data_IF_284760615380
#
_entry.id   IF_284760615380
#
_cell.length_a   1.000
_cell.length_b   1.000
_cell.length_c   1.000
_cell.angle_alpha   90.00
_cell.angle_beta   90.00
_cell.angle_gamma   90.00
#
_symmetry.space_group_name_H-M   'P 1'
#
loop_
_entity.id
_entity.type
_entity.pdbx_description
1 polymer ?
#
# COMPACT_ATOMS: atom_id res chain seq x y z
N UNK A 1 -4.61 6.57 -4.89
CA UNK A 1 -4.35 5.03 -4.57
C UNK A 1 -4.88 4.59 -3.04
N UNK A 2 -5.71 3.49 -2.92
CA UNK A 2 -5.99 3.44 -1.39
C UNK A 2 -5.53 2.33 -1.21
N UNK A 3 -5.38 2.19 0.14
CA UNK A 3 -5.10 0.72 1.49
C UNK A 3 -6.29 0.88 1.78
N UNK A 4 -7.08 -0.44 1.99
CA UNK A 4 -8.00 -1.04 2.70
C UNK A 4 -7.64 -2.17 4.33
N UNK A 5 -7.75 -1.36 5.43
CA UNK A 5 -7.26 -1.67 6.24
C UNK A 5 -8.72 -2.89 6.86
N UNK A 6 -8.47 -3.96 7.17
CA UNK A 6 -9.51 -4.62 7.60
C UNK A 6 -8.77 -5.72 8.48
N UNK A 7 -10.03 -6.39 9.61
CA UNK A 7 -8.86 -7.25 10.61
C UNK A 7 -10.55 -7.24 11.29
N UNK A 8 -10.78 -8.62 11.90
CA UNK A 8 -11.78 -9.26 12.81
C UNK A 8 -12.34 -7.97 13.71
N UNK A 9 -12.94 -7.94 14.93
CA UNK A 9 -13.41 -6.74 15.90
C UNK A 9 -12.46 -7.23 16.93
N UNK A 10 -11.79 -6.26 17.19
CA UNK A 10 -11.24 -6.37 18.70
C UNK A 10 -9.34 -6.56 18.45
N UNK A 11 -8.94 -6.52 17.33
CA UNK A 11 -7.86 -6.97 16.75
C UNK A 11 -6.73 -5.49 16.78
N UNK A 12 -7.25 -3.68 17.22
CA UNK A 12 -6.80 -3.10 17.26
C UNK A 12 -6.77 -1.86 16.58
N UNK A 13 -7.81 -2.85 15.01
CA UNK A 13 -7.79 -1.92 13.53
C UNK A 13 -8.20 -0.42 13.58
N UNK A 14 -9.33 -0.15 14.50
CA UNK A 14 -9.58 1.21 14.64
C UNK A 14 -8.73 2.39 15.37
N UNK A 15 -7.60 1.57 16.28
CA UNK A 15 -6.79 2.32 17.44
C UNK A 15 -6.34 2.71 16.28
N UNK A 16 -5.15 1.57 15.35
CA UNK A 16 -4.61 1.93 14.40
C UNK A 16 -4.52 3.21 13.28
N UNK A 17 -6.12 2.76 13.12
CA UNK A 17 -6.39 4.01 11.67
C UNK A 17 -6.79 5.08 12.59
N UNK A 18 -7.23 5.17 13.73
CA UNK A 18 -7.09 6.74 14.17
C UNK A 18 -5.97 7.39 14.49
N UNK A 19 -4.88 6.71 14.87
CA UNK A 19 -3.15 7.18 15.27
C UNK A 19 -2.64 7.34 13.92
N UNK A 20 -3.14 6.77 12.68
CA UNK A 20 -2.52 6.87 11.88
C UNK A 20 -3.64 8.69 10.62
N UNK A 21 -4.91 8.24 11.01
CA UNK A 21 -5.42 9.46 10.61
C UNK A 21 -5.04 10.74 11.52
N UNK A 22 -4.51 10.47 12.46
CA UNK A 22 -4.23 11.53 14.16
C UNK A 22 -2.69 11.99 13.12
N UNK A 23 -2.49 11.17 12.95
CA UNK A 23 -0.54 12.01 12.33
C UNK A 23 -0.47 12.64 11.30
N UNK A 24 -2.13 12.07 10.22
CA UNK A 24 -2.13 13.01 8.85
C UNK A 24 -2.88 14.17 9.50
N UNK A 25 -3.50 14.58 10.48
CA UNK A 25 -4.20 15.93 10.75
C UNK A 25 -3.75 17.30 10.22
N UNK A 26 -1.72 16.99 10.08
CA UNK A 26 -1.58 18.50 9.47
C UNK A 26 -1.56 17.99 7.88
N UNK A 27 -1.77 17.35 7.59
CA UNK A 27 -1.92 17.11 5.94
C UNK A 27 -3.50 17.25 5.65
N UNK A 28 -4.51 17.75 6.31
CA UNK A 28 -5.75 18.66 5.99
C UNK A 28 -5.89 19.92 4.88
N UNK A 29 -4.03 19.75 5.06
CA UNK A 29 -4.42 21.64 4.05
C UNK A 29 -4.39 21.07 2.65
N UNK A 30 -4.57 19.71 2.38
CA UNK A 30 -4.09 19.33 0.70
C UNK A 30 -5.48 19.99 -0.46
N UNK A 31 -5.37 20.64 -0.97
CA UNK A 31 -6.37 21.18 -2.27
C UNK A 31 -6.89 20.01 -2.68
N UNK A 32 -7.97 19.99 -3.01
CA UNK A 32 -8.85 18.55 -3.54
C UNK A 32 -8.76 17.55 -2.70
N UNK A 33 -8.66 17.01 -1.50
CA UNK A 33 -9.21 15.86 -0.19
C UNK A 33 -10.70 16.65 0.21
N UNK A 34 -11.72 15.41 -0.38
CA UNK A 34 -13.11 15.47 0.40
C UNK A 34 -12.73 14.41 1.27
N UNK A 35 -13.00 15.73 2.68
CA UNK A 35 -12.98 14.59 4.02
C UNK A 35 -14.67 13.41 3.82
N UNK A 36 -14.14 12.42 3.23
CA UNK A 36 -15.08 11.05 3.86
C UNK A 36 -15.07 10.42 4.35
N UNK A 37 -16.30 10.03 5.29
CA UNK A 37 -16.19 9.29 6.65
C UNK A 37 -14.99 7.66 6.32
N UNK A 38 -14.16 7.30 7.78
CA UNK A 38 -13.26 6.53 7.15
C UNK A 38 -12.66 6.43 5.97
N UNK A 39 -12.25 7.57 5.65
CA UNK A 39 -10.90 7.52 4.70
C UNK A 39 -9.97 8.60 5.49
N UNK A 40 -8.36 8.30 5.71
CA UNK A 40 -7.90 9.11 5.92
C UNK A 40 -7.02 9.45 4.67
N UNK A 41 -6.04 10.35 4.68
CA UNK A 41 -5.03 10.53 3.94
C UNK A 41 -3.36 11.06 4.50
N UNK A 42 -2.66 10.22 4.87
CA UNK A 42 -1.45 10.48 5.21
C UNK A 42 -0.06 10.38 4.35
N UNK A 43 0.76 11.50 4.74
CA UNK A 43 1.91 11.41 4.04
C UNK A 43 2.87 10.50 3.78
N UNK A 44 3.74 10.44 2.56
CA UNK A 44 4.84 9.33 2.86
C UNK A 44 5.60 9.64 3.29
N UNK A 45 6.05 9.41 4.67
CA UNK A 45 7.98 9.65 4.84
C UNK A 45 9.04 9.84 4.25
N UNK A 46 9.62 10.92 3.61
CA UNK A 46 10.51 10.96 2.14
C UNK A 46 11.87 12.16 2.90
N UNK A 47 12.75 11.43 3.69
CA UNK A 47 14.01 12.72 3.98
C UNK A 47 14.45 12.67 2.69
N UNK A 48 14.13 12.56 1.64
CA UNK A 48 14.69 13.23 0.32
C UNK A 48 13.94 14.63 0.14
N UNK A 49 12.80 14.25 0.29
CA UNK A 49 12.13 15.79 0.77
C UNK A 49 12.42 17.01 2.02
N UNK A 50 12.43 16.65 2.68
CA UNK A 50 13.64 17.00 3.95
C UNK A 50 14.72 17.67 3.52
N UNK A 51 15.79 17.00 3.03
CA UNK A 51 16.84 17.53 2.75
C UNK A 51 16.62 18.84 1.89
N UNK A 52 15.49 18.53 0.67
CA UNK A 52 15.43 19.39 -0.16
C UNK A 52 14.86 20.47 0.47
N UNK A 53 14.14 20.44 1.25
CA UNK A 53 13.43 21.52 1.63
C UNK A 53 14.70 22.82 3.02
N UNK A 54 15.69 22.02 3.46
CA UNK A 54 16.28 22.63 4.23
C UNK A 54 17.44 22.91 2.79
N UNK A 55 17.75 22.78 2.02
CA UNK A 55 18.59 23.34 1.04
C UNK A 55 17.60 24.39 0.28
N UNK A 56 16.56 24.08 -0.14
CA UNK A 56 15.94 25.58 -1.02
C UNK A 56 15.00 26.79 -0.44
N UNK A 57 14.91 26.00 1.31
CA UNK A 57 13.73 27.16 1.85
C UNK A 57 12.58 27.71 1.75
N UNK A 58 11.91 26.29 0.94
CA UNK A 58 10.71 26.49 0.22
C UNK A 58 9.55 27.19 0.85
N UNK A 59 8.52 27.82 0.15
CA UNK A 59 7.44 28.63 0.46
C UNK A 59 6.32 27.66 1.08
N UNK A 60 6.38 26.21 -0.05
CA UNK A 60 5.90 25.13 0.36
C UNK A 60 6.32 24.08 0.37
N UNK A 61 5.79 23.26 1.37
CA UNK A 61 6.36 21.62 1.48
C UNK A 61 5.01 20.92 0.92
N UNK A 62 5.50 19.93 -0.11
CA UNK A 62 4.59 18.88 -0.24
C UNK A 62 4.65 17.67 -0.30
N UNK A 63 4.75 16.80 0.45
CA UNK A 63 4.91 15.21 0.64
C UNK A 63 3.84 14.43 -0.49
N UNK A 64 4.45 13.31 -0.93
CA UNK A 64 2.82 12.40 -1.30
C UNK A 64 2.56 11.82 -0.14
N UNK A 65 1.54 11.26 -0.88
CA UNK A 65 -0.13 10.70 0.34
C UNK A 65 -0.49 9.46 -0.39
N UNK A 66 -0.71 8.73 0.76
CA UNK A 66 -1.08 7.69 0.90
C UNK A 66 -2.82 7.63 1.42
N UNK A 67 -3.77 7.11 0.25
CA UNK A 67 -5.10 6.74 1.28
C UNK A 67 -5.85 6.04 1.76
N UNK A 68 -6.46 5.98 2.85
CA UNK A 68 -6.22 4.44 3.77
C UNK A 68 -7.65 4.86 4.13
N UNK A 69 -8.73 3.56 4.02
CA UNK A 69 -9.77 2.90 4.21
C UNK A 69 -9.80 2.38 5.00
N UNK A 70 -10.70 2.90 6.69
CA UNK A 70 -11.06 2.17 7.62
C UNK A 70 -12.46 1.17 7.24
N UNK A 71 -11.79 -0.07 6.10
CA UNK A 71 -13.29 -1.46 6.54
C UNK A 71 -13.45 -1.77 7.39
N UNK A 72 -14.63 -1.21 7.31
CA UNK A 72 -15.73 -2.13 8.96
C UNK A 72 -15.44 -3.72 8.73
N UNK A 73 -15.34 -4.35 10.47
CA UNK A 73 -15.01 -5.89 10.52
C UNK A 73 -15.77 -6.90 9.70
N UNK A 74 -15.29 -7.60 9.61
CA UNK A 74 -15.83 -8.92 8.81
C UNK A 74 -16.70 -9.56 10.36
N UNK A 75 -17.99 -9.55 9.93
CA UNK A 75 -18.65 -10.53 11.10
C UNK A 75 -18.79 -12.02 10.25
N UNK A 76 -19.06 -12.87 10.74
CA UNK A 76 -18.67 -14.60 10.04
C UNK A 76 -20.08 -14.92 9.21
N UNK A 77 -19.72 -15.17 7.88
CA UNK A 77 -20.48 -15.73 7.27
C UNK A 77 -21.45 -14.00 6.28
N UNK A 78 -20.35 -13.26 5.94
CA UNK A 78 -20.61 -12.17 5.39
C UNK A 78 -21.42 -12.32 3.76
N UNK A 79 -20.60 -13.58 3.14
CA UNK A 79 -20.67 -14.43 2.17
C UNK A 79 -22.01 -14.58 1.62
N UNK A 80 -23.21 -14.90 2.67
CA UNK A 80 -23.73 -15.75 2.69
C UNK A 80 -25.25 -15.03 2.43
N UNK A 81 -25.19 -13.49 2.21
CA UNK A 81 -26.16 -12.37 2.09
C UNK A 81 -26.96 -11.65 2.68
N UNK A 82 -26.32 -11.79 3.67
CA UNK A 82 -26.31 -10.34 5.39
C UNK A 82 -25.95 -9.26 4.77
N UNK A 83 -26.49 -8.38 4.93
CA UNK A 83 -26.54 -7.00 3.84
C UNK A 83 -25.14 -6.20 4.61
N UNK A 84 -24.06 -6.81 5.30
CA UNK A 84 -22.78 -6.05 6.06
C UNK A 84 -22.06 -6.67 5.34
N UNK A 85 -22.01 -7.67 5.26
CA UNK A 85 -21.11 -8.68 4.02
C UNK A 85 -20.58 -8.47 2.75
N UNK A 86 -22.00 -7.81 1.75
CA UNK A 86 -21.62 -7.61 0.93
C UNK A 86 -21.40 -6.14 1.09
N UNK A 87 -21.19 -5.27 2.21
CA UNK A 87 -20.89 -4.20 1.97
C UNK A 87 -19.39 -4.07 2.23
N UNK A 88 -19.15 -5.13 3.14
CA UNK A 88 -17.15 -5.57 3.23
C UNK A 88 -16.63 -5.71 2.08
N UNK A 89 -17.20 -6.76 1.31
CA UNK A 89 -16.77 -7.20 -0.29
C UNK A 89 -16.92 -6.07 -1.19
N UNK A 90 -18.14 -4.88 -0.98
CA UNK A 90 -17.60 -3.72 -2.06
C UNK A 90 -17.02 -3.15 -1.54
N UNK A 91 -16.63 -2.52 -0.40
CA UNK A 91 -15.41 -1.61 0.17
C UNK A 91 -14.08 -2.26 -0.33
N UNK A 92 -13.70 -3.45 -0.48
CA UNK A 92 -12.61 -4.41 -0.81
C UNK A 92 -12.34 -4.26 -2.13
N UNK A 93 -13.69 -4.20 -2.86
CA UNK A 93 -13.13 -4.04 -4.61
C UNK A 93 -12.74 -2.69 -4.71
N UNK A 94 -12.88 -1.80 -4.09
CA UNK A 94 -12.65 -0.55 -4.14
C UNK A 94 -11.04 -0.19 -3.85
N UNK A 95 -10.88 -0.79 -2.72
CA UNK A 95 -9.03 -0.51 -2.64
C UNK A 95 -8.09 -1.34 -3.68
N UNK A 96 -6.75 -0.69 -3.55
CA UNK A 96 -5.48 -1.41 -4.40
C UNK A 96 -5.04 -2.65 -3.83
N UNK A 97 -5.10 -2.27 -2.78
CA UNK A 97 -4.20 -3.35 -1.66
C UNK A 97 -4.94 -3.19 -0.68
N UNK A 98 -4.56 -4.51 0.78
CA UNK A 98 -5.22 -4.20 1.84
C UNK A 98 -4.07 -4.45 3.02
N UNK A 99 -4.63 -3.76 3.76
CA UNK A 99 -3.79 -3.79 5.52
C UNK A 99 -4.37 -5.22 6.53
N UNK A 100 -4.30 -5.93 6.38
CA UNK A 100 -4.96 -6.75 7.47
C UNK A 100 -4.29 -6.76 8.79
N UNK A 101 -4.67 -6.35 9.73
CA UNK A 101 -4.49 -6.33 11.14
C UNK A 101 -5.08 -7.56 12.11
N UNK A 102 -4.24 -8.37 12.33
CA UNK A 102 -3.95 -9.40 13.14
C UNK A 102 -3.52 -9.29 14.44
N UNK A 103 -4.59 -9.38 15.34
CA UNK A 103 -4.11 -9.37 16.99
C UNK A 103 -3.41 -11.03 17.18
N UNK A 104 -1.93 -10.36 17.61
CA UNK A 104 -0.80 -11.61 18.12
C UNK A 104 -1.02 -11.27 19.71
N UNK A 105 -1.38 -10.24 20.37
CA UNK A 105 -1.25 -9.82 21.84
C UNK A 105 -2.57 -10.62 22.75
N UNK A 106 -1.80 -11.04 24.04
CA UNK A 106 -3.16 -11.54 25.00
C UNK A 106 -3.72 -10.62 25.78
N UNK A 107 -4.93 -10.02 26.10
CA UNK A 107 -5.06 -9.07 26.73
C UNK A 107 -6.48 -9.04 27.49
N UNK A 108 -6.70 -9.85 28.79
CA UNK A 108 -8.21 -10.89 29.13
C UNK A 108 -9.35 -9.48 29.61
N UNK A 109 -8.79 -8.24 29.71
CA UNK A 109 -9.93 -7.24 28.82
C UNK A 109 -10.33 -7.20 27.86
N UNK A 110 -9.76 -7.53 27.12
CA UNK A 110 -10.70 -7.22 25.44
C UNK A 110 -10.89 -8.31 25.31
N UNK A 111 -12.61 -8.86 24.97
CA UNK A 111 -12.67 -10.21 24.74
C UNK A 111 -12.86 -10.64 23.25
N UNK A 112 -11.93 -11.45 22.96
CA UNK A 112 -11.76 -11.70 21.03
C UNK A 112 -13.38 -12.43 20.76
N UNK A 113 -13.74 -12.18 19.39
CA UNK A 113 -14.57 -12.68 19.12
C UNK A 113 -14.72 -14.27 19.04
N UNK A 114 -14.15 -14.96 18.58
CA UNK A 114 -14.24 -16.61 18.53
C UNK A 114 -13.77 -17.00 20.44
N UNK A 115 -13.55 -16.06 21.19
CA UNK A 115 -13.60 -16.58 22.72
C UNK A 115 -11.82 -16.95 22.63
N UNK A 116 -10.84 -16.67 21.77
CA UNK A 116 -9.64 -17.31 22.11
C UNK A 116 -9.08 -16.85 20.87
N UNK A 117 -7.36 -16.15 21.16
CA UNK A 117 -6.42 -15.28 20.05
C UNK A 117 -6.43 -17.14 19.29
N UNK A 118 -6.03 -16.50 17.75
CA UNK A 118 -5.75 -17.33 16.92
C UNK A 118 -5.39 -16.76 15.73
N UNK A 119 -3.97 -16.20 15.32
CA UNK A 119 -3.73 -15.63 14.40
C UNK A 119 -4.17 -16.01 12.78
N UNK A 120 -3.60 -17.30 12.65
CA UNK A 120 -4.12 -18.18 11.72
C UNK A 120 -5.52 -18.17 11.53
N UNK A 121 -6.67 -18.39 12.58
CA UNK A 121 -7.24 -18.92 11.94
C UNK A 121 -8.08 -17.49 12.11
N UNK A 122 -8.03 -16.14 12.36
CA UNK A 122 -8.46 -14.66 11.72
C UNK A 122 -8.33 -14.76 10.72
N UNK A 123 -7.05 -14.86 10.08
CA UNK A 123 -6.45 -14.80 8.78
C UNK A 123 -7.48 -15.77 7.86
N UNK A 124 -7.08 -17.09 8.29
CA UNK A 124 -8.66 -18.19 6.96
C UNK A 124 -9.45 -17.35 7.23
N UNK A 125 -10.53 -17.05 8.13
CA UNK A 125 -11.51 -16.52 8.01
C UNK A 125 -11.54 -14.99 7.27
N UNK A 126 -10.85 -14.37 7.36
CA UNK A 126 -11.26 -13.16 6.12
C UNK A 126 -10.60 -14.09 4.96
N UNK A 127 -9.83 -14.67 4.49
CA UNK A 127 -9.12 -15.22 3.50
C UNK A 127 -10.32 -15.73 3.07
N UNK A 128 -11.39 -16.78 3.83
CA UNK A 128 -12.56 -17.95 2.88
C UNK A 128 -13.58 -17.21 2.43
N UNK A 129 -13.84 -15.93 3.10
CA UNK A 129 -14.87 -14.72 2.63
C UNK A 129 -14.23 -13.85 1.40
N UNK A 130 -12.97 -13.64 1.11
CA UNK A 130 -12.54 -13.34 0.16
C UNK A 130 -12.60 -14.32 -1.06
N UNK A 131 -12.08 -15.65 -1.08
CA UNK A 131 -12.25 -16.93 -1.78
C UNK A 131 -13.48 -17.19 -2.74
N UNK A 132 -14.33 -17.04 -1.44
CA UNK A 132 -16.07 -17.54 -1.67
C UNK A 132 -16.69 -16.13 -2.63
N UNK A 133 -15.92 -15.10 -2.37
CA UNK A 133 -16.70 -13.70 -3.57
C UNK A 133 -16.22 -14.65 -4.78
N UNK A 134 -14.61 -14.54 -4.73
CA UNK A 134 -13.73 -14.97 -6.20
C UNK A 134 -14.28 -15.82 -6.72
N UNK A 135 -15.02 -17.39 -6.38
CA UNK A 135 -15.27 -18.57 -6.69
C UNK A 135 -16.73 -18.77 -7.77
N UNK A 136 -17.59 -17.46 -7.18
CA UNK A 136 -18.67 -16.60 -7.79
C UNK A 136 -18.28 -16.05 -9.12
N UNK A 137 -16.90 -15.11 -8.92
CA UNK A 137 -17.02 -15.15 -10.57
C UNK A 137 -16.14 -15.27 -11.00
N UNK A 138 -15.38 -16.18 -10.37
CA UNK A 138 -14.54 -18.03 -11.62
C UNK A 138 -15.78 -18.46 -12.47
N UNK A 139 -16.64 -19.05 -11.69
CA UNK A 139 -17.55 -20.04 -12.13
C UNK A 139 -18.56 -19.09 -13.13
N UNK A 140 -18.65 -18.06 -12.99
CA UNK A 140 -19.76 -16.87 -14.26
C UNK A 140 -18.09 -17.30 -15.42
N UNK A 141 -17.30 -16.57 -14.92
CA UNK A 141 -16.45 -16.57 -16.32
C UNK A 141 -15.90 -17.64 -16.76
N UNK A 142 -15.61 -19.05 -16.34
CA UNK A 142 -15.71 -19.98 -16.58
C UNK A 142 -16.76 -20.93 -17.70
N UNK A 143 -18.39 -20.71 -17.29
CA UNK A 143 -19.57 -21.09 -18.21
C UNK A 143 -19.44 -19.94 -19.95
N UNK A 144 -19.09 -18.42 -18.79
CA UNK A 144 -19.15 -17.66 -20.32
C UNK A 144 -18.02 -18.32 -21.37
N UNK A 145 -17.15 -18.59 -20.69
CA UNK A 145 -15.37 -18.94 -21.86
C UNK A 145 -15.71 -20.36 -22.86
N UNK A 146 -16.47 -21.38 -21.71
CA UNK A 146 -16.72 -22.49 -22.47
C UNK A 146 -17.79 -22.68 -23.41
N UNK A 147 -18.49 -21.68 -22.93
CA UNK A 147 -19.60 -21.60 -24.46
C UNK A 147 -19.26 -20.87 -25.69
N UNK A 148 -17.98 -19.71 -25.64
CA UNK A 148 -17.19 -18.98 -26.63
C UNK A 148 -16.66 -20.02 -27.50
N UNK A 149 -15.84 -20.81 -26.83
CA UNK A 149 -14.82 -22.26 -26.98
C UNK A 149 -15.29 -23.04 -28.07
N UNK A 150 -16.62 -22.87 -28.03
CA UNK A 150 -17.39 -23.76 -28.74
C UNK A 150 -17.31 -23.68 -30.35
N UNK A 151 -17.07 -22.26 -30.41
CA UNK A 151 -16.63 -21.72 -31.92
C UNK A 151 -14.86 -20.81 -32.48
N UNK A 152 -14.55 -20.97 -31.13
CA UNK A 152 -13.26 -20.15 -31.27
C UNK A 152 -12.12 -21.04 -30.03
N UNK A 153 -11.23 -22.15 -30.46
CA UNK A 153 -9.70 -23.38 -29.35
C UNK A 153 -9.50 -22.09 -29.17
N UNK A 154 -8.59 -21.47 -29.66
CA UNK A 154 -7.94 -20.34 -28.63
C UNK A 154 -8.03 -20.03 -27.26
N UNK A 155 -9.04 -20.42 -27.05
CA UNK A 155 -9.85 -19.99 -25.37
C UNK A 155 -9.47 -21.34 -24.56
N UNK A 156 -9.17 -22.24 -24.86
CA UNK A 156 -9.36 -23.85 -24.10
C UNK A 156 -7.79 -23.29 -23.06
N UNK A 157 -6.79 -22.21 -23.58
CA UNK A 157 -5.42 -22.24 -22.84
C UNK A 157 -6.32 -21.35 -21.82
N UNK A 158 -6.83 -20.46 -21.83
CA UNK A 158 -7.84 -19.71 -20.34
C UNK A 158 -8.17 -20.28 -19.96
N UNK A 159 -9.46 -20.95 -20.33
CA UNK A 159 -10.34 -22.24 -20.06
C UNK A 159 -9.45 -23.15 -18.87
N UNK A 160 -8.45 -23.90 -19.43
CA UNK A 160 -7.63 -24.69 -18.12
C UNK A 160 -6.94 -24.02 -17.16
N UNK A 161 -6.44 -22.85 -17.54
CA UNK A 161 -5.86 -22.00 -16.48
C UNK A 161 -6.86 -21.30 -15.78
N UNK A 162 -8.12 -21.14 -15.73
CA UNK A 162 -9.44 -20.80 -15.09
C UNK A 162 -9.71 -21.61 -14.01
N UNK A 163 -10.16 -22.98 -14.48
CA UNK A 163 -9.83 -24.18 -14.01
C UNK A 163 -8.81 -24.50 -13.10
N UNK A 164 -7.77 -24.80 -13.24
CA UNK A 164 -6.80 -24.62 -12.32
C UNK A 164 -6.93 -23.83 -10.86
N UNK A 165 -6.69 -22.61 -11.37
CA UNK A 165 -6.77 -21.77 -10.36
C UNK A 165 -8.47 -21.85 -9.58
N UNK A 166 -8.88 -22.14 -9.92
CA UNK A 166 -10.26 -22.62 -9.43
C UNK A 166 -10.19 -23.67 -8.53
N UNK A 167 -9.34 -24.90 -9.06
CA UNK A 167 -9.38 -25.79 -7.79
C UNK A 167 -8.49 -25.13 -6.80
N UNK A 168 -7.52 -24.62 -6.96
CA UNK A 168 -6.36 -23.59 -6.30
C UNK A 168 -7.73 -23.10 -5.09
N UNK A 169 -8.38 -22.75 -5.31
CA UNK A 169 -9.39 -21.89 -4.42
C UNK A 169 -10.15 -22.68 -3.70
N UNK A 170 -10.78 -24.00 -4.28
CA UNK A 170 -11.26 -24.42 -3.46
C UNK A 170 -10.72 -25.59 -2.51
N UNK A 171 -9.13 -25.06 -2.39
CA UNK A 171 -8.46 -25.82 -1.20
C UNK A 171 -7.95 -25.14 -0.39
N UNK A 172 -8.98 -23.95 -0.13
CA UNK A 172 -9.15 -22.65 0.66
C UNK A 172 -7.90 -21.21 0.75
N UNK A 173 -7.07 -21.75 -0.22
CA UNK A 173 -6.07 -21.12 -0.65
C UNK A 173 -6.16 -19.30 -1.55
N UNK A 174 -5.75 -18.70 -0.94
CA UNK A 174 -5.76 -17.30 -1.89
C UNK A 174 -5.26 -17.41 -3.24
N UNK A 175 -5.85 -16.46 -3.53
CA UNK A 175 -5.27 -16.18 -5.21
C UNK A 175 -3.75 -16.13 -5.57
N UNK A 176 -3.56 -15.13 -4.56
CA UNK A 176 -2.27 -14.44 -4.06
C UNK A 176 -1.21 -15.47 -4.22
N UNK A 177 -1.07 -16.81 -3.57
CA UNK A 177 -0.27 -17.83 -3.64
C UNK A 177 -0.30 -18.53 -4.78
N UNK A 178 -1.54 -18.28 -5.66
CA UNK A 178 -1.52 -19.15 -6.97
C UNK A 178 -0.23 -19.13 -8.06
N UNK A 179 0.41 -20.10 -8.48
CA UNK A 179 1.84 -20.21 -9.16
C UNK A 179 1.08 -20.14 -10.69
N UNK A 180 1.27 -19.28 -11.54
CA UNK A 180 1.29 -19.18 -12.78
C UNK A 180 2.96 -18.37 -14.01
N UNK A 181 2.40 -18.87 -15.58
CA UNK A 181 3.74 -18.43 -15.72
C UNK A 181 3.24 -16.96 -16.81
N UNK A 182 4.25 -16.35 -17.26
CA UNK A 182 4.44 -15.33 -17.75
C UNK A 182 3.54 -15.33 -19.01
N UNK A 183 2.79 -16.14 -19.77
CA UNK A 183 2.46 -16.27 -20.76
C UNK A 183 0.60 -15.85 -20.10
N UNK A 184 0.05 -16.72 -18.68
CA UNK A 184 -1.07 -16.91 -17.86
C UNK A 184 -1.27 -15.23 -17.28
N UNK A 185 -0.52 -14.33 -17.02
CA UNK A 185 -0.24 -13.09 -16.05
C UNK A 185 -1.20 -12.15 -16.72
N UNK A 186 -1.63 -11.85 -17.83
CA UNK A 186 -2.22 -11.40 -18.44
C UNK A 186 -3.85 -11.88 -18.18
N UNK A 187 -4.26 -13.10 -18.06
CA UNK A 187 -4.82 -13.92 -18.01
C UNK A 187 -5.65 -13.48 -15.97
N UNK A 188 -4.61 -13.95 -15.06
CA UNK A 188 -4.83 -13.41 -13.80
C UNK A 188 -5.36 -12.24 -13.44
N UNK A 189 -4.89 -11.12 -14.60
CA UNK A 189 -4.99 -9.55 -14.31
C UNK A 189 -6.30 -9.37 -14.65
N UNK A 190 -6.92 -9.81 -16.01
CA UNK A 190 -8.28 -9.39 -16.20
C UNK A 190 -9.50 -10.29 -15.65
N UNK A 191 -8.83 -11.06 -14.37
CA UNK A 191 -9.94 -11.37 -13.66
C UNK A 191 -9.89 -10.93 -12.15
N UNK A 192 -10.98 -10.14 -11.71
CA UNK A 192 -10.77 -9.13 -10.48
C UNK A 192 -11.12 -9.90 -9.32
N UNK A 193 -10.10 -10.49 -9.24
CA UNK A 193 -10.19 -11.45 -7.50
C UNK A 193 -9.77 -10.70 -6.49
N UNK A 194 -10.98 -10.74 -5.48
CA UNK A 194 -10.60 -10.21 -4.47
C UNK A 194 -9.20 -10.62 -3.61
N UNK A 195 -9.29 -11.74 -3.72
CA UNK A 195 -7.65 -12.93 -2.84
C UNK A 195 -6.91 -12.74 -3.38
N UNK A 196 -6.70 -12.10 -4.65
CA UNK A 196 -5.42 -11.38 -5.36
C UNK A 196 -5.06 -10.34 -5.07
N UNK A 197 -5.74 -9.57 -4.56
CA UNK A 197 -4.70 -8.14 -4.12
C UNK A 197 -3.78 -8.29 -3.02
N UNK A 198 -3.17 -7.52 -3.22
CA UNK A 198 -1.77 -7.41 -2.58
C UNK A 198 -1.80 -7.48 -1.28
N UNK A 199 -1.71 -7.58 -0.12
CA UNK A 199 -1.57 -7.56 1.02
C UNK A 199 -0.59 -7.30 2.04
N UNK A 200 -0.42 -6.62 3.01
CA UNK A 200 0.23 -6.70 4.51
C UNK A 200 -0.18 -6.73 5.90
N UNK A 201 0.49 -7.97 6.01
CA UNK A 201 -0.19 -8.47 7.18
C UNK A 201 0.58 -7.91 8.15
N UNK A 202 -0.24 -6.76 9.10
CA UNK A 202 -0.38 -5.81 10.50
C UNK A 202 0.00 -6.88 11.89
N UNK A 203 0.95 -7.35 12.16
CA UNK A 203 0.56 -8.23 13.35
C UNK A 203 0.98 -7.47 14.66
N UNK A 204 -0.33 -7.00 15.09
CA UNK A 204 -0.68 -6.22 16.60
C UNK A 204 -0.41 -6.81 17.65
N UNK A 205 0.96 -6.83 18.45
CA UNK A 205 1.42 -7.00 19.17
C UNK A 205 1.55 -6.50 20.34
N UNK A 206 1.54 -6.71 21.87
CA UNK A 206 1.65 -5.70 23.03
C UNK A 206 3.06 -5.21 23.43
N UNK A 207 3.36 -3.70 23.78
CA UNK A 207 4.73 -3.50 24.23
C UNK A 207 5.40 -4.19 24.56
N UNK A 208 5.25 -5.15 25.89
CA UNK A 208 5.71 -6.22 25.85
C UNK A 208 6.57 -6.90 25.36
N UNK A 209 5.83 -7.65 23.93
CA UNK A 209 6.34 -8.25 23.07
C UNK A 209 7.24 -7.97 22.37
N UNK A 210 7.65 -6.41 22.23
CA UNK A 210 8.54 -5.53 21.34
C UNK A 210 9.53 -5.14 22.48
N UNK A 211 9.75 -5.24 23.77
CA UNK A 211 10.93 -5.37 25.05
C UNK A 211 11.56 -6.68 24.90
N UNK A 212 10.57 -7.81 24.70
CA UNK A 212 10.83 -9.16 24.71
C UNK A 212 11.74 -9.71 23.67
N UNK A 213 11.14 -9.06 22.32
CA UNK A 213 11.36 -9.62 21.13
C UNK A 213 10.55 -10.41 20.22
N UNK A 214 9.74 -10.15 19.78
CA UNK A 214 8.62 -10.39 19.31
C UNK A 214 8.81 -11.51 18.34
N UNK A 215 10.13 -11.72 17.64
CA UNK A 215 10.28 -13.25 17.38
C UNK A 215 10.07 -14.19 17.90
N UNK A 216 9.42 -14.75 19.35
CA UNK A 216 9.56 -15.56 19.69
C UNK A 216 7.94 -15.66 20.13
N UNK A 217 7.06 -14.48 19.61
CA UNK A 217 5.40 -15.31 19.79
C UNK A 217 4.83 -15.69 18.82
N UNK A 218 4.05 -16.61 19.55
CA UNK A 218 3.55 -17.80 18.62
C UNK A 218 2.85 -17.74 17.54
N UNK A 219 2.11 -16.55 17.83
CA UNK A 219 0.86 -15.86 16.75
C UNK A 219 1.86 -15.57 15.88
N UNK A 220 2.38 -14.25 15.65
CA UNK A 220 3.68 -13.28 14.96
C UNK A 220 4.23 -14.32 13.89
N UNK A 221 4.68 -15.91 14.56
CA UNK A 221 5.06 -16.53 13.69
C UNK A 221 4.16 -17.36 12.73
N UNK A 222 2.78 -17.55 13.22
CA UNK A 222 1.74 -17.93 12.76
C UNK A 222 1.57 -16.99 11.50
N UNK A 223 1.71 -15.96 11.37
CA UNK A 223 1.40 -15.13 10.48
C UNK A 223 2.33 -14.56 9.46
N UNK A 224 3.40 -14.68 10.40
CA UNK A 224 4.88 -14.74 9.70
C UNK A 224 5.09 -15.81 8.05
N UNK A 225 4.41 -17.01 9.44
CA UNK A 225 4.40 -18.51 7.91
C UNK A 225 3.25 -18.03 6.65
N UNK A 226 1.85 -17.98 7.17
CA UNK A 226 1.28 -17.27 6.09
C UNK A 226 1.91 -16.33 4.86
N UNK A 227 2.57 -14.85 5.53
CA UNK A 227 2.84 -14.45 4.88
C UNK A 227 4.07 -14.52 3.58
N UNK A 228 4.77 -15.68 4.06
CA UNK A 228 6.16 -16.34 3.22
C UNK A 228 5.27 -17.52 2.12
N UNK A 229 4.09 -18.23 2.65
CA UNK A 229 3.37 -18.66 1.64
C UNK A 229 2.46 -18.34 0.79
N UNK A 230 2.32 -16.76 1.01
CA UNK A 230 1.53 -15.93 0.34
C UNK A 230 2.13 -15.03 -0.75
N UNK A 231 3.40 -14.67 -0.30
CA UNK A 231 4.46 -13.74 -0.89
C UNK A 231 4.12 -12.49 -0.35
N UNK A 232 3.82 -12.51 0.52
CA UNK A 232 3.23 -11.10 0.99
C UNK A 232 3.97 -10.37 2.13
N UNK A 233 4.33 -9.22 2.37
CA UNK A 233 4.45 -9.19 3.70
C UNK A 233 4.16 -8.64 5.50
N UNK A 234 4.56 -8.99 6.04
CA UNK A 234 4.23 -8.78 7.69
C UNK A 234 5.27 -8.10 8.27
N UNK A 235 4.29 -7.11 9.12
CA UNK A 235 4.89 -5.85 9.83
C UNK A 235 4.34 -6.27 11.07
N UNK A 236 5.44 -6.34 12.30
CA UNK A 236 5.21 -6.11 13.47
C UNK A 236 4.55 -4.83 13.94
N UNK A 237 3.35 -4.70 14.56
CA UNK A 237 3.31 -3.20 15.08
C UNK A 237 2.61 -3.69 16.85
N UNK A 238 2.56 -2.48 17.53
CA UNK A 238 1.90 -2.17 18.66
C UNK A 238 0.82 -1.19 18.04
N UNK A 239 -0.14 -1.25 18.25
CA UNK A 239 -1.50 0.08 17.56
C UNK A 239 -1.55 0.66 19.37
N UNK A 240 -0.87 0.48 20.44
CA UNK A 240 -1.30 1.12 21.80
C UNK A 240 -0.15 2.33 21.37
N UNK A 241 1.17 1.61 21.25
CA UNK A 241 2.60 2.46 20.93
C UNK A 241 1.84 3.59 19.95
N UNK A 242 1.87 3.22 18.30
CA UNK A 242 1.62 4.14 17.62
C UNK A 242 0.32 5.34 18.20
N UNK A 243 -0.56 4.46 18.94
CA UNK A 243 -1.53 5.95 19.46
C UNK A 243 -1.08 6.91 20.39
N UNK A 244 0.01 6.25 21.15
CA UNK A 244 1.01 7.17 22.37
C UNK A 244 1.94 7.91 21.58
N UNK A 245 2.67 7.51 20.40
CA UNK A 245 3.34 8.33 19.91
C UNK A 245 3.02 9.13 18.79
N UNK A 246 1.46 8.77 18.58
CA UNK A 246 0.63 10.17 18.08
C UNK A 246 0.31 11.40 17.89
N UNK A 247 0.79 11.77 19.49
CA UNK A 247 0.52 13.36 19.73
C UNK A 247 1.87 13.67 20.43
N UNK A 248 2.77 13.20 20.31
CA UNK A 248 4.16 13.66 20.56
C UNK A 248 4.36 14.73 19.85
N UNK A 249 5.72 15.28 20.72
CA UNK A 249 6.42 16.17 19.22
C UNK A 249 7.23 14.78 18.36
N UNK A 250 8.20 15.58 17.76
CA UNK A 250 9.53 14.98 16.91
C UNK A 250 10.16 14.65 17.69
N UNK A 251 10.66 15.18 18.70
CA UNK A 251 12.19 14.98 19.43
C UNK A 251 11.46 14.02 20.74
N UNK A 252 10.03 13.95 20.91
CA UNK A 252 9.91 13.38 22.31
C UNK A 252 9.32 11.79 21.85
N UNK A 253 9.30 12.00 20.12
CA UNK A 253 8.80 10.45 19.33
C UNK A 253 10.00 9.80 19.31
N UNK A 254 11.44 10.37 18.89
CA UNK A 254 12.49 9.97 18.89
C UNK A 254 13.02 8.95 19.91
N UNK A 255 12.67 10.20 20.86
CA UNK A 255 13.60 9.49 22.15
C UNK A 255 12.69 8.42 22.51
N UNK A 256 10.90 7.70 22.39
CA UNK A 256 10.00 6.58 22.89
C UNK A 256 10.78 5.53 21.98
N UNK A 257 10.74 5.60 20.56
CA UNK A 257 11.19 4.80 19.76
C UNK A 257 12.55 4.39 19.88
N UNK A 258 13.96 5.16 20.17
CA UNK A 258 14.58 5.07 20.85
C UNK A 258 14.97 4.14 22.14
N UNK A 259 14.23 4.34 23.43
CA UNK A 259 14.01 3.53 24.48
C UNK A 259 13.37 2.39 24.15
N UNK A 260 12.72 1.83 23.20
CA UNK A 260 12.00 0.86 22.72
C UNK A 260 12.73 -0.23 21.66
N UNK A 261 13.94 0.48 21.29
CA UNK A 261 14.77 0.11 19.96
C UNK A 261 14.04 -0.05 18.85
N UNK A 262 13.09 0.87 18.63
CA UNK A 262 12.93 1.25 17.19
C UNK A 262 13.14 2.43 16.28
N UNK A 263 13.92 1.77 14.91
CA UNK A 263 14.74 3.59 14.73
C UNK A 263 13.51 4.11 14.17
N UNK A 264 11.58 3.36 13.30
CA UNK A 264 10.61 4.41 12.98
C UNK A 264 9.20 3.41 13.56
N UNK A 265 8.47 4.38 13.45
CA UNK A 265 7.40 3.89 13.97
C UNK A 265 6.69 2.52 13.19
N UNK A 266 5.69 1.91 13.49
CA UNK A 266 4.79 1.08 12.85
C UNK A 266 4.15 1.29 11.62
N UNK A 267 3.38 2.37 11.94
CA UNK A 267 2.86 3.49 10.78
C UNK A 267 4.01 3.78 9.78
N UNK A 268 4.66 4.25 10.04
CA UNK A 268 5.83 4.79 8.90
C UNK A 268 6.35 3.93 7.99
N UNK A 269 6.13 2.54 8.70
CA UNK A 269 6.36 1.04 8.10
C UNK A 269 5.49 0.65 7.23
N UNK A 270 4.57 0.67 7.80
CA UNK A 270 2.94 0.41 6.89
C UNK A 270 3.11 1.44 5.60
N UNK A 271 3.12 2.47 6.05
CA UNK A 271 2.78 3.29 4.64
C UNK A 271 3.96 3.28 3.75
N UNK A 272 5.38 3.03 3.91
CA UNK A 272 6.39 2.88 2.90
C UNK A 272 6.21 1.90 2.18
N UNK A 273 5.81 0.86 3.07
CA UNK A 273 5.78 -0.82 2.55
C UNK A 273 4.51 -0.77 1.60
N UNK A 274 3.38 -0.51 2.11
CA UNK A 274 1.82 0.50 0.87
C UNK A 274 2.35 0.70 -0.30
N UNK A 275 3.55 1.82 0.11
CA UNK A 275 3.80 2.66 -1.45
C UNK A 275 4.43 1.81 -2.20
N UNK A 276 5.23 0.96 -1.78
CA UNK A 276 6.13 -0.05 -2.62
C UNK A 276 5.37 -1.20 -3.28
N UNK A 277 4.43 -1.64 -2.25
CA UNK A 277 3.60 -3.33 -2.67
C UNK A 277 2.98 -2.58 -3.96
N UNK A 278 2.52 -1.07 -3.84
CA UNK A 278 1.53 -0.63 -5.12
C UNK A 278 2.33 -0.30 -6.12
N UNK A 279 3.81 -0.48 -6.25
CA UNK A 279 4.45 -0.12 -7.32
C UNK A 279 4.44 1.40 -7.65
N UNK A 280 4.54 2.24 -6.14
CA UNK A 280 4.32 3.30 -6.33
C UNK A 280 6.04 3.85 -6.54
N UNK A 281 6.63 5.11 -6.80
CA UNK A 281 7.82 5.74 -6.95
C UNK A 281 7.49 7.67 -6.60
N UNK A 282 8.30 8.06 -6.19
CA UNK A 282 8.35 9.58 -6.42
C UNK A 282 9.52 10.44 -6.93
N UNK A 283 8.98 10.78 -7.89
CA UNK A 283 9.99 11.99 -8.60
C UNK A 283 9.68 13.47 -7.93
N UNK A 284 10.51 14.08 -7.48
CA UNK A 284 10.61 15.30 -7.11
C UNK A 284 10.79 16.68 -8.16
N UNK A 285 10.36 17.45 -7.30
CA UNK A 285 10.41 19.24 -7.87
C UNK A 285 10.94 20.07 -6.86
N UNK A 286 12.26 20.51 -6.99
CA UNK A 286 12.71 21.19 -5.53
C UNK A 286 13.11 22.86 -6.55
N UNK A 287 12.51 24.08 -5.57
CA UNK A 287 12.36 25.34 -5.97
C UNK A 287 11.96 25.92 -4.88
N UNK A 288 12.47 27.36 -4.86
CA UNK A 288 11.93 28.41 -3.30
C UNK A 288 10.36 28.21 -3.42
N UNK A 289 9.84 28.28 -4.68
CA UNK A 289 8.32 28.25 -4.47
C UNK A 289 7.54 27.19 -3.48
N UNK A 290 8.19 25.87 -4.30
CA UNK A 290 8.09 24.59 -3.80
C UNK A 290 8.81 23.39 -3.95
N UNK A 291 8.80 22.50 -2.50
CA UNK A 291 9.58 21.30 -2.52
C UNK A 291 8.29 20.60 -2.46
N UNK A 292 8.41 19.48 -3.33
CA UNK A 292 7.29 18.68 -3.94
C UNK A 292 7.36 17.23 -4.09
N UNK A 293 7.26 16.20 -3.66
CA UNK A 293 6.81 14.73 -3.88
C UNK A 293 5.47 14.64 -4.86
N UNK A 294 5.88 13.73 -6.44
CA UNK A 294 4.97 13.54 -7.38
C UNK A 294 4.58 11.84 -6.98
N UNK A 295 3.51 11.25 -6.94
CA UNK A 295 3.58 9.84 -7.05
C UNK A 295 3.16 9.46 -8.69
N UNK A 296 3.82 8.79 -8.79
CA UNK A 296 3.90 8.30 -10.16
C UNK A 296 4.13 6.32 -10.16
N UNK A 297 3.17 5.32 -11.13
CA UNK A 297 4.05 4.06 -10.72
C UNK A 297 4.95 3.70 -11.59
N UNK A 298 5.80 2.67 -11.21
CA UNK A 298 7.06 2.05 -11.31
C UNK A 298 7.13 2.22 -13.02
N UNK A 299 7.66 2.21 -14.16
CA UNK A 299 7.74 2.29 -15.43
C UNK A 299 6.80 3.43 -15.83
N UNK A 300 6.20 4.23 -15.37
CA UNK A 300 5.97 5.63 -15.70
C UNK A 300 7.22 6.58 -16.92
N UNK A 301 6.83 6.94 -17.96
CA UNK A 301 7.62 7.39 -18.66
C UNK A 301 7.42 9.32 -18.43
N UNK A 302 8.91 9.85 -18.79
CA UNK A 302 8.92 11.72 -18.68
C UNK A 302 7.78 12.09 -19.27
N UNK A 303 6.74 11.99 -19.82
CA UNK A 303 5.78 12.89 -20.33
C UNK A 303 4.34 12.32 -19.32
N UNK A 304 4.00 11.58 -19.35
CA UNK A 304 3.37 11.14 -18.42
C UNK A 304 3.27 11.31 -17.09
N UNK A 305 4.71 11.48 -16.29
CA UNK A 305 5.19 12.00 -15.31
C UNK A 305 4.90 13.69 -15.30
N UNK A 306 4.69 14.38 -16.41
CA UNK A 306 4.69 15.70 -16.66
C UNK A 306 3.34 16.38 -16.35
N UNK A 307 2.24 14.96 -16.99
CA UNK A 307 1.14 14.91 -16.49
C UNK A 307 0.19 14.95 -15.46
N UNK A 308 1.45 14.78 -14.51
CA UNK A 308 0.90 14.38 -13.13
C UNK A 308 1.13 15.98 -12.49
N UNK A 309 1.82 16.54 -12.76
CA UNK A 309 2.17 18.27 -12.78
C UNK A 309 0.60 19.08 -13.33
N UNK A 310 0.77 18.77 -14.57
CA UNK A 310 -0.42 19.51 -15.44
C UNK A 310 -0.58 18.71 -16.58
N UNK A 311 -1.95 18.87 -16.96
CA UNK A 311 -1.87 18.09 -18.82
C UNK A 311 -1.35 18.71 -20.04
N UNK A 312 -1.03 19.97 -19.59
CA UNK A 312 -0.42 20.83 -20.33
C UNK A 312 1.07 20.36 -20.96
N UNK A 313 1.67 19.85 -19.75
CA UNK A 313 3.02 19.64 -19.56
C UNK A 313 3.22 18.05 -20.26
N UNK A 314 2.45 17.43 -20.33
CA UNK A 314 2.16 16.09 -20.51
C UNK A 314 2.27 16.32 -22.14
N UNK A 315 0.98 17.17 -22.74
CA UNK A 315 1.00 17.28 -24.39
C UNK A 315 1.83 18.37 -24.77
N UNK A 316 2.77 19.58 -24.14
CA UNK A 316 3.90 19.76 -24.68
C UNK A 316 5.38 19.92 -24.42
N UNK A 317 5.16 18.31 -23.45
CA UNK A 317 6.33 17.66 -23.32
C UNK A 317 7.91 18.20 -24.55
N UNK A 318 8.59 18.90 -23.99
CA UNK A 318 9.94 18.61 -24.91
C UNK A 318 11.18 17.88 -24.38
N UNK A 319 11.52 18.24 -22.97
CA UNK A 319 12.38 17.12 -22.35
C UNK A 319 12.71 17.25 -20.87
N UNK A 320 12.79 15.94 -20.24
CA UNK A 320 13.09 16.28 -18.59
C UNK A 320 14.83 17.00 -18.34
N UNK A 321 14.64 17.92 -17.51
CA UNK A 321 16.28 18.08 -17.34
C UNK A 321 16.26 17.30 -15.69
N UNK A 322 16.97 15.97 -15.89
CA UNK A 322 17.04 14.47 -14.67
C UNK A 322 18.42 15.05 -13.83
N UNK A 323 18.42 15.08 -12.27
CA UNK A 323 19.24 15.22 -11.70
C UNK A 323 18.76 13.76 -10.82
N UNK A 324 19.74 12.75 -10.23
CA UNK A 324 19.67 11.86 -9.10
C UNK A 324 19.42 12.64 -7.79
N UNK A 325 18.55 12.10 -7.00
CA UNK A 325 18.91 13.31 -5.39
C UNK A 325 20.56 13.32 -5.05
N UNK A 326 20.90 12.15 -4.70
CA UNK A 326 22.74 12.30 -4.50
C UNK A 326 22.90 12.75 -4.75
N UNK A 327 23.30 13.19 -6.49
CA UNK A 327 24.23 14.08 -7.18
C UNK A 327 23.70 15.77 -7.12
N UNK A 328 22.31 16.19 -6.85
CA UNK A 328 21.80 17.33 -6.40
C UNK A 328 22.32 17.92 -4.80
N UNK A 329 22.25 16.47 -4.00
CA UNK A 329 22.87 17.18 -2.70
C UNK A 329 24.27 17.17 -2.47
N UNK A 330 25.11 16.22 -3.04
CA UNK A 330 26.88 16.38 -3.40
C UNK A 330 27.23 17.34 -3.83
N UNK A 331 26.21 18.09 -4.69
CA UNK A 331 27.12 19.38 -5.56
C UNK A 331 26.67 20.39 -4.82
N UNK A 332 25.23 20.80 -3.34
CA UNK A 332 25.41 22.03 -3.54
C UNK A 332 23.83 22.62 -4.03
N UNK A 333 23.35 21.75 -5.24
CA UNK A 333 22.23 22.89 -5.69
C UNK A 333 22.17 22.54 -7.65
N UNK A 334 21.23 22.46 -7.72
CA UNK A 334 20.93 22.65 -9.48
C UNK A 334 21.78 23.16 -10.77
N UNK A 335 22.87 24.20 -10.30
CA UNK A 335 23.31 24.98 -10.69
C UNK A 335 24.54 24.38 -10.37
N UNK A 336 25.28 23.89 -9.62
CA UNK A 336 26.52 23.43 -9.12
C UNK A 336 26.66 21.70 -9.79
N UNK A 337 25.13 21.36 -10.00
CA UNK A 337 25.33 20.45 -10.79
C UNK A 337 25.29 20.06 -11.93
N UNK A 338 24.65 21.08 -12.89
CA UNK A 338 24.74 21.63 -14.24
C UNK A 338 26.46 21.46 -14.60
N UNK A 339 27.04 22.33 -13.74
CA UNK A 339 28.54 22.65 -14.13
C UNK A 339 29.23 21.62 -14.17
N UNK A 340 29.22 20.27 -13.37
CA UNK A 340 29.29 19.49 -13.10
C UNK A 340 29.25 18.30 -13.70
N UNK A 341 28.14 18.60 -14.74
CA UNK A 341 27.49 18.05 -16.19
C UNK A 341 26.53 16.47 -15.37
N UNK A 342 26.43 16.48 -14.29
CA UNK A 342 25.20 15.48 -13.64
C UNK A 342 24.19 15.66 -14.21
N UNK A 343 23.48 16.60 -14.85
CA UNK A 343 22.29 17.05 -15.11
C UNK A 343 21.63 16.42 -16.34
N UNK A 344 20.76 15.24 -16.80
CA UNK A 344 20.87 14.34 -17.81
C UNK A 344 19.54 15.16 -18.62
N UNK A 345 19.81 15.36 -19.78
CA UNK A 345 18.57 15.98 -20.91
C UNK A 345 17.83 14.53 -21.02
N UNK A 346 16.64 14.22 -20.30
CA UNK A 346 16.19 13.03 -21.03
C UNK A 346 14.94 13.39 -21.94
N UNK A 347 14.42 12.78 -23.30
CA UNK A 347 13.68 12.57 -23.96
C UNK A 347 11.98 11.84 -23.37
N UNK A 348 11.24 11.37 -24.64
CA UNK A 348 9.81 11.37 -24.15
C UNK A 348 9.61 9.77 -23.16
N UNK A 349 11.18 8.74 -23.90
CA UNK A 349 11.25 7.38 -23.55
C UNK A 349 12.03 7.18 -22.45
N UNK A 350 12.27 8.21 -21.68
CA UNK A 350 12.68 8.52 -20.30
C UNK A 350 11.72 7.33 -19.30
N UNK A 351 12.11 6.35 -18.76
CA UNK A 351 11.52 5.82 -17.65
C UNK A 351 12.06 6.74 -15.92
N UNK A 352 10.88 7.29 -15.58
CA UNK A 352 11.70 7.58 -14.20
C UNK A 352 12.27 7.01 -13.39
N UNK A 353 12.61 7.28 -12.35
CA UNK A 353 13.69 6.50 -11.60
C UNK A 353 12.68 7.45 -9.92
N UNK A 354 12.35 6.43 -9.16
CA UNK A 354 12.98 6.77 -7.88
C UNK A 354 13.45 7.93 -7.17
N UNK A 355 12.94 9.26 -6.87
CA UNK A 355 14.15 10.07 -6.12
C UNK A 355 14.93 11.33 -7.24
N UNK A 356 14.48 10.79 -8.75
CA UNK A 356 14.55 11.72 -10.22
C UNK A 356 14.34 12.84 -9.77
N UNK A 357 15.09 13.92 -8.98
CA UNK A 357 14.42 15.64 -9.09
C UNK A 357 14.89 16.50 -10.42
N UNK A 358 13.61 16.70 -11.08
CA UNK A 358 12.86 17.05 -12.27
C UNK A 358 12.22 18.10 -12.42
N UNK A 359 13.24 19.32 -13.62
CA UNK A 359 12.72 20.36 -14.38
C UNK A 359 12.33 19.90 -15.32
N UNK A 360 10.69 20.22 -15.99
CA UNK A 360 10.44 19.66 -17.21
C UNK A 360 10.41 21.25 -17.99
N UNK A 361 10.43 20.73 -19.02
CA UNK A 361 10.58 21.56 -20.74
C UNK A 361 9.69 21.23 -21.67
N UNK A 362 8.27 22.40 -21.39
CA UNK A 362 7.50 22.19 -22.47
C UNK A 362 7.07 23.50 -23.10
N UNK A 363 6.48 23.33 -24.37
CA UNK A 363 5.71 24.30 -25.33
C UNK A 363 4.04 24.24 -25.36
N UNK A 364 3.12 25.11 -25.20
CA UNK A 364 2.01 24.86 -24.94
C UNK A 364 2.09 25.97 -25.97
#
# INVERSE_FOLDING_TARGET
MKLGMVGLPNVGKSTLFNALTNAGAESANYPFCTIEPNVGIVSVPDERLDKLAEMYHPEKFTPAVLEFVDIAGLVKGASNGEGLGNKFLANIREVDAIVHVVRCFENDNIIHVDGSIGAKRDIETINLELIFSDMEILARRIDREKKLAKGDKSLQKEIDFLLRLQSHLEEGKSARSFDYSDDEREIIRSTPLLSNKPVIFAANLSEEDFRGGYENNEQYKAVKQIADEENSAVLPICAQIEADIADMDEEEKSLFLSDLNLEESGLSRIIRTGYSLLGLISFLTAGQPEVRAWTITKGTKAPQAAGKIHTDFEKGFIRAEVVSFEDLISSGGMSAAKEKGLVRLEGKEYVMQDGDVVLFRFNV
#
